data_IF_773033779444
#
_entry.id   IF_773033779444
#
_cell.length_a   1.000
_cell.length_b   1.000
_cell.length_c   1.000
_cell.angle_alpha   90.00
_cell.angle_beta   90.00
_cell.angle_gamma   90.00
#
_symmetry.space_group_name_H-M   'P 1'
#
loop_
_entity.id
_entity.type
_entity.pdbx_description
1 polymer ?
#
# COMPACT_ATOMS: atom_id res chain seq x y z
N UNK A 1 -5.85 -14.15 -3.42
CA UNK A 1 -6.80 -12.55 -2.89
C UNK A 1 -6.07 -11.84 -3.59
N UNK A 2 -6.61 -10.79 -4.16
CA UNK A 2 -6.32 -9.84 -5.21
C UNK A 2 -6.36 -8.62 -4.79
N UNK A 3 -5.34 -7.30 -5.14
CA UNK A 3 -5.10 -6.24 -4.90
C UNK A 3 -5.85 -5.34 -6.28
N UNK A 4 -6.81 -4.57 -6.52
CA UNK A 4 -6.91 -4.30 -7.45
C UNK A 4 -6.87 -2.60 -7.36
N UNK A 5 -6.05 -1.88 -8.72
CA UNK A 5 -5.55 -0.60 -8.38
C UNK A 5 -6.29 -0.18 -9.79
N UNK A 6 -6.69 0.78 -9.46
CA UNK A 6 -7.54 1.48 -10.47
C UNK A 6 -6.72 2.94 -10.66
N UNK A 7 -6.34 3.05 -11.95
CA UNK A 7 -5.91 4.75 -11.68
C UNK A 7 -6.01 5.25 -13.14
N UNK A 8 -7.28 6.12 -12.96
CA UNK A 8 -8.23 6.51 -13.90
C UNK A 8 -8.67 5.45 -15.24
N UNK A 9 -8.24 5.42 -16.38
CA UNK A 9 -9.01 4.56 -17.19
C UNK A 9 -7.80 2.80 -16.64
N UNK A 10 -6.85 3.05 -16.33
CA UNK A 10 -5.98 1.77 -16.15
C UNK A 10 -6.44 0.85 -14.80
N UNK A 11 -6.38 -0.19 -15.09
CA UNK A 11 -7.13 -1.16 -13.88
C UNK A 11 -5.73 -2.28 -13.76
N UNK A 12 -5.15 -2.09 -12.63
CA UNK A 12 -4.38 -3.46 -12.44
C UNK A 12 -4.62 -4.06 -11.57
N UNK A 13 -4.18 -5.54 -11.72
CA UNK A 13 -4.43 -6.69 -10.60
C UNK A 13 -3.34 -7.23 -9.99
N UNK A 14 -2.74 -7.02 -9.13
CA UNK A 14 -1.82 -7.86 -7.94
C UNK A 14 -2.46 -8.93 -7.28
N UNK A 15 -1.52 -9.85 -6.63
CA UNK A 15 -1.44 -10.35 -5.39
C UNK A 15 -0.90 -10.63 -4.66
N UNK A 16 -1.50 -10.47 -3.12
CA UNK A 16 -0.62 -10.24 -2.28
C UNK A 16 0.37 -10.96 -1.96
N UNK A 17 0.70 -12.18 -2.22
CA UNK A 17 1.91 -12.64 -2.27
C UNK A 17 3.54 -12.20 -3.37
N UNK A 18 2.67 -11.18 -4.65
CA UNK A 18 3.96 -10.61 -5.35
C UNK A 18 4.46 -9.44 -4.78
N UNK A 19 3.82 -8.51 -3.48
CA UNK A 19 4.22 -7.64 -2.69
C UNK A 19 5.70 -7.90 -2.53
N UNK A 20 6.59 -7.15 -2.48
CA UNK A 20 7.89 -6.79 -1.90
C UNK A 20 7.86 -6.08 -0.68
N UNK A 21 6.89 -5.13 -0.71
CA UNK A 21 7.15 -4.54 0.30
C UNK A 21 6.25 -3.05 0.24
N UNK A 22 5.89 -2.33 1.52
CA UNK A 22 4.54 -1.67 1.15
C UNK A 22 5.23 -0.13 2.08
N UNK A 23 5.52 0.79 1.29
CA UNK A 23 5.47 2.12 2.58
C UNK A 23 4.56 3.14 1.93
N UNK A 24 4.31 3.46 3.51
CA UNK A 24 3.18 4.72 2.93
C UNK A 24 3.79 6.10 4.18
N UNK A 25 3.61 6.89 3.08
CA UNK A 25 4.44 7.99 3.89
C UNK A 25 2.90 9.29 4.36
N UNK A 26 3.77 10.62 4.63
CA UNK A 26 2.64 11.27 4.48
C UNK A 26 1.75 11.38 3.16
N UNK A 27 2.06 11.83 2.05
CA UNK A 27 1.52 11.59 0.61
C UNK A 27 0.48 10.43 0.25
N UNK A 28 1.52 9.35 -0.36
CA UNK A 28 1.40 8.63 -0.96
C UNK A 28 1.64 7.31 -0.42
N UNK A 29 0.92 5.77 -1.24
CA UNK A 29 1.10 4.92 -0.51
C UNK A 29 1.83 3.89 -1.72
N UNK A 30 3.27 3.56 -1.95
CA UNK A 30 4.08 3.23 -2.45
C UNK A 30 4.14 1.74 -2.20
N UNK A 31 3.43 0.48 -3.40
CA UNK A 31 3.85 -0.11 -3.46
C UNK A 31 4.50 -1.16 -4.22
N UNK A 32 5.27 -1.38 -3.81
CA UNK A 32 7.07 -1.64 -4.30
C UNK A 32 6.94 -4.15 -4.98
N UNK A 33 7.24 -3.61 -5.97
CA UNK A 33 6.49 -5.40 -6.67
C UNK A 33 8.41 -6.17 -6.47
N UNK A 34 8.80 -5.24 -6.91
CA UNK A 34 10.59 -5.85 -6.67
C UNK A 34 11.27 -4.80 -5.70
N UNK A 35 12.30 -4.73 -5.56
CA UNK A 35 13.36 -3.56 -4.94
C UNK A 35 13.22 -2.52 -5.68
N UNK A 36 13.30 -2.49 -7.16
CA UNK A 36 13.64 -1.20 -8.21
C UNK A 36 12.12 -1.16 -8.59
N UNK A 37 11.19 -1.92 -8.45
CA UNK A 37 10.26 -1.22 -9.40
C UNK A 37 8.80 -0.62 -8.08
N UNK A 38 7.90 -0.18 -8.29
CA UNK A 38 7.09 0.36 -7.31
C UNK A 38 5.97 1.14 -8.00
N UNK A 39 4.46 0.37 -7.51
CA UNK A 39 3.35 1.87 -7.87
C UNK A 39 3.39 2.91 -7.40
N UNK A 40 3.29 4.28 -7.29
CA UNK A 40 3.05 5.05 -6.13
C UNK A 40 1.81 5.45 -6.45
N UNK A 41 0.85 5.69 -5.49
CA UNK A 41 -0.60 6.21 -5.19
C UNK A 41 -0.91 7.23 -4.59
N UNK A 42 -1.35 8.55 -5.00
CA UNK A 42 -1.83 9.02 -3.91
C UNK A 42 -2.53 9.62 -2.99
N UNK A 43 -2.23 9.50 -1.74
CA UNK A 43 -3.11 9.02 -0.51
C UNK A 43 -4.55 9.79 -1.11
N UNK A 44 -4.84 10.83 -1.62
CA UNK A 44 -5.90 11.17 -2.26
C UNK A 44 -7.14 11.01 -2.55
N UNK A 45 -6.19 9.64 -3.45
CA UNK A 45 -6.86 9.12 -4.26
C UNK A 45 -7.66 7.46 -3.85
N UNK A 46 -6.85 7.17 -3.12
CA UNK A 46 -7.47 6.44 -2.08
C UNK A 46 -8.27 6.10 -0.90
N UNK A 47 -8.22 7.71 -0.35
CA UNK A 47 -9.19 8.20 0.62
C UNK A 47 -9.39 7.16 1.79
N UNK A 48 -10.42 7.23 2.26
CA UNK A 48 -11.10 6.64 3.43
C UNK A 48 -10.27 5.09 3.52
N UNK A 49 -10.23 4.37 2.16
CA UNK A 49 -10.16 2.89 2.14
C UNK A 49 -8.22 2.85 2.54
N UNK A 50 -7.26 3.50 2.72
CA UNK A 50 -6.47 3.37 3.10
C UNK A 50 -6.35 2.48 4.25
N UNK A 51 -7.11 2.87 5.83
CA UNK A 51 -7.11 1.97 6.84
C UNK A 51 -7.17 0.84 6.48
N UNK A 52 -8.21 0.26 5.57
CA UNK A 52 -8.51 -1.13 5.57
C UNK A 52 -7.75 -1.64 4.42
N UNK A 53 -7.49 -1.00 3.57
CA UNK A 53 -6.17 -1.78 3.03
C UNK A 53 -4.42 -2.30 3.89
N UNK A 54 -4.50 -1.33 4.64
CA UNK A 54 -3.35 -1.24 6.02
C UNK A 54 -3.75 -2.25 6.19
N UNK A 55 -4.82 -2.26 7.04
CA UNK A 55 -5.14 -3.73 7.89
C UNK A 55 -5.05 -5.04 7.35
N UNK A 56 -5.71 -5.03 5.90
CA UNK A 56 -5.63 -6.49 5.19
C UNK A 56 -3.86 -6.65 5.10
N UNK A 57 -3.53 -5.59 4.55
CA UNK A 57 -2.12 -5.78 4.43
C UNK A 57 -0.68 -6.32 5.62
N UNK A 58 -1.24 -5.90 6.75
CA UNK A 58 -1.04 -6.60 8.01
C UNK A 58 -0.94 -7.96 8.18
N UNK A 59 -2.33 -8.31 7.67
CA UNK A 59 -2.07 -9.61 7.66
C UNK A 59 -1.60 -10.79 6.88
N UNK A 60 -1.55 -10.10 5.33
CA UNK A 60 -0.63 -10.70 4.28
C UNK A 60 0.67 -10.91 4.36
N UNK A 61 1.11 -9.70 4.90
CA UNK A 61 2.36 -9.30 4.62
C UNK A 61 2.89 -9.47 6.12
N UNK A 62 4.63 -9.63 6.33
CA UNK A 62 4.79 -9.97 7.67
C UNK A 62 5.57 -8.08 7.89
N UNK A 63 5.24 -8.01 9.36
CA UNK A 63 5.61 -6.26 9.78
C UNK A 63 7.03 -5.88 9.03
N UNK A 64 8.19 -6.06 8.86
CA UNK A 64 9.32 -5.93 8.03
C UNK A 64 8.91 -5.19 6.73
N UNK A 65 7.97 -5.70 5.89
CA UNK A 65 7.52 -5.41 4.82
C UNK A 65 6.84 -4.41 4.90
N UNK A 66 5.88 -3.80 5.72
CA UNK A 66 5.40 -2.80 5.96
C UNK A 66 5.94 -1.62 6.71
N UNK A 67 5.79 -0.47 6.00
CA UNK A 67 6.96 0.91 6.75
C UNK A 67 5.81 2.17 6.21
N UNK A 68 5.29 2.67 7.80
CA UNK A 68 4.16 3.43 7.81
C UNK A 68 5.15 4.42 8.14
N UNK A 69 5.22 5.70 7.79
CA UNK A 69 5.70 7.05 7.89
C UNK A 69 4.85 8.34 8.22
N UNK A 70 5.41 9.30 8.35
CA UNK A 70 4.96 10.54 8.50
C UNK A 70 3.35 10.48 9.51
N UNK A 71 2.75 11.27 9.26
CA UNK A 71 1.42 11.32 10.44
C UNK A 71 0.89 10.05 10.22
N UNK A 72 0.51 9.46 9.53
CA UNK A 72 0.05 8.17 9.13
C UNK A 72 0.90 7.16 10.48
N UNK A 73 2.36 7.19 10.65
CA UNK A 73 2.63 6.46 12.15
C UNK A 73 2.36 6.21 13.18
N UNK A 74 1.56 7.20 13.37
CA UNK A 74 1.25 7.43 14.65
C UNK A 74 0.08 6.91 15.13
N UNK A 75 -1.31 6.46 14.10
CA UNK A 75 -2.00 5.54 14.08
C UNK A 75 -1.75 4.33 15.72
N UNK A 76 -0.48 3.92 15.40
CA UNK A 76 -0.42 2.38 16.07
C UNK A 76 -0.11 2.37 17.56
N UNK A 77 -0.01 4.28 18.49
CA UNK A 77 0.25 4.21 19.90
C UNK A 77 -1.19 4.54 20.08
#
# INVERSE_FOLDING_TARGET
EKILLQQGAVTEEMLWEDIFKIKCTGKSLVLYITSVRANIIPLRDIGDELDAFLTIAEKKLKPFQIKVGGRYGHRNN
#
